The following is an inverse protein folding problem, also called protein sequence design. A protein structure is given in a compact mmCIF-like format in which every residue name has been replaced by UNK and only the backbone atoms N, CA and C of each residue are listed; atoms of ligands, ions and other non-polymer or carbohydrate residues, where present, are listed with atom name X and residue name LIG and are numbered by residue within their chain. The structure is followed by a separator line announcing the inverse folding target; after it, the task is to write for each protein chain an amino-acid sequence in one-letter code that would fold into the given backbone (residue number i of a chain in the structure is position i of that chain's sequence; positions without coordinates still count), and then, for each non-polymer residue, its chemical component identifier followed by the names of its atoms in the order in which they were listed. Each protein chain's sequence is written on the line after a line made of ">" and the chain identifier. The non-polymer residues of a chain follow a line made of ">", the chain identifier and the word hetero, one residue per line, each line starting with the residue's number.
data_IF_304898338476
#
_entry.id   IF_304898338476
#
_cell.length_a   1.000
_cell.length_b   1.000
_cell.length_c   1.000
_cell.angle_alpha   90.00
_cell.angle_beta   90.00
_cell.angle_gamma   90.00
#
_symmetry.space_group_name_H-M   'P 1'
#
loop_
_entity.id
_entity.type
_entity.pdbx_description
1 polymer ?
#
# COMPACT_ATOMS: atom_id res chain seq x y z
N UNK A 1 -6.54 15.64 -9.67
CA UNK A 1 -6.74 15.73 -8.50
C UNK A 1 -6.13 14.12 -7.76
N UNK A 2 -5.06 14.51 -7.27
CA UNK A 2 -3.68 13.40 -6.98
C UNK A 2 -4.34 12.60 -5.31
N UNK A 3 -5.44 13.32 -4.99
CA UNK A 3 -5.86 12.68 -3.54
C UNK A 3 -6.58 11.37 -3.12
N UNK A 4 -6.15 11.18 -1.90
CA UNK A 4 -6.59 9.50 -2.03
C UNK A 4 -8.23 9.92 -1.42
N UNK A 5 -9.23 8.86 -2.09
CA UNK A 5 -10.56 8.97 -0.98
C UNK A 5 -10.66 7.93 -0.59
N UNK A 6 -11.63 7.99 0.65
CA UNK A 6 -12.12 7.08 1.40
C UNK A 6 -13.04 5.89 1.53
N UNK A 7 -13.21 5.18 1.95
CA UNK A 7 -14.79 3.96 1.72
C UNK A 7 -16.07 4.60 1.45
N UNK A 8 -16.15 5.67 1.97
CA UNK A 8 -17.19 6.84 1.71
C UNK A 8 -17.07 7.72 0.47
N UNK A 9 -16.10 7.35 -0.07
CA UNK A 9 -15.92 8.39 -1.42
C UNK A 9 -15.66 9.90 -1.05
N UNK A 10 -15.19 10.24 0.18
CA UNK A 10 -14.64 11.91 1.00
C UNK A 10 -13.02 11.44 0.35
N UNK A 11 -12.89 13.07 0.12
CA UNK A 11 -11.40 13.15 -0.04
C UNK A 11 -10.58 13.38 0.79
N UNK A 12 -9.36 12.86 1.10
CA UNK A 12 -8.54 13.48 1.98
C UNK A 12 -8.02 14.69 1.58
N UNK A 13 -8.19 15.63 3.08
CA UNK A 13 -7.94 17.02 3.04
C UNK A 13 -6.86 17.21 3.34
N UNK A 14 -6.20 18.32 2.89
CA UNK A 14 -5.16 18.88 2.22
C UNK A 14 -4.11 19.29 4.63
N UNK A 15 -3.17 18.75 4.47
CA UNK A 15 -2.19 18.79 5.66
C UNK A 15 -2.18 17.29 6.59
N UNK A 16 -3.41 16.42 5.75
CA UNK A 16 -2.97 14.70 6.59
C UNK A 16 -1.35 14.36 6.00
N UNK A 17 -1.16 13.43 6.38
CA UNK A 17 -0.19 12.86 5.73
C UNK A 17 -0.49 12.09 4.68
N UNK A 18 0.21 11.58 3.71
CA UNK A 18 -0.22 10.81 2.73
C UNK A 18 -1.34 10.96 2.24
N UNK A 19 -1.66 12.29 1.62
CA UNK A 19 -2.64 11.97 0.76
C UNK A 19 -2.73 11.84 -0.55
N UNK A 20 -1.58 11.85 -0.75
CA UNK A 20 -2.00 11.45 -2.38
C UNK A 20 -2.06 9.93 -2.90
N UNK A 21 -2.60 9.20 -3.96
CA UNK A 21 -2.80 7.86 -4.23
C UNK A 21 -1.71 7.37 -5.16
N UNK A 22 -1.64 6.48 -4.71
CA UNK A 22 -0.43 5.29 -5.36
C UNK A 22 -0.44 5.03 -6.64
N UNK A 23 -1.53 5.02 -6.91
CA UNK A 23 -2.60 4.62 -8.50
C UNK A 23 -2.78 5.66 -9.05
N UNK A 24 -2.55 6.99 -9.21
CA UNK A 24 -2.92 8.15 -9.74
C UNK A 24 -1.77 8.44 -10.38
N UNK A 25 -1.62 8.40 -11.63
CA UNK A 25 -0.96 8.55 -13.13
C UNK A 25 -0.09 10.63 -12.83
N UNK A 26 -0.86 11.33 -12.28
CA UNK A 26 -0.16 12.57 -12.23
C UNK A 26 0.88 12.68 -10.76
N UNK A 27 0.33 11.60 -9.65
CA UNK A 27 0.72 11.70 -8.62
C UNK A 27 2.26 10.61 -8.54
N UNK A 28 2.15 9.47 -9.94
CA UNK A 28 3.28 8.60 -10.01
C UNK A 28 3.93 9.63 -10.74
N UNK A 29 3.87 10.13 -11.55
CA UNK A 29 4.89 11.12 -12.37
C UNK A 29 5.83 12.23 -11.81
N UNK A 30 4.61 13.36 -10.74
CA UNK A 30 5.43 13.69 -9.69
C UNK A 30 6.61 13.04 -9.02
N UNK A 31 6.04 11.83 -8.56
CA UNK A 31 7.10 11.68 -8.01
C UNK A 31 8.73 11.04 -8.47
N UNK A 32 8.11 10.54 -9.86
CA UNK A 32 9.81 9.85 -10.50
C UNK A 32 9.74 11.38 -10.56
N UNK A 33 9.72 12.38 -11.11
CA UNK A 33 10.51 13.73 -11.24
C UNK A 33 11.11 13.98 -10.23
N UNK A 34 10.58 14.23 -8.87
CA UNK A 34 11.29 14.82 -7.36
C UNK A 34 12.43 13.16 -7.43
N UNK A 35 12.17 12.03 -7.50
CA UNK A 35 13.16 11.16 -6.95
C UNK A 35 14.39 11.29 -7.98
N UNK A 36 14.23 11.62 -9.35
CA UNK A 36 15.38 11.87 -9.84
C UNK A 36 15.92 12.98 -10.23
N UNK A 37 15.25 13.71 -9.62
CA UNK A 37 16.24 14.91 -9.68
C UNK A 37 16.85 15.13 -7.97
N UNK A 38 16.71 14.71 -7.27
CA UNK A 38 17.38 14.10 -5.81
C UNK A 38 18.35 13.63 -6.41
N UNK A 39 18.18 12.10 -6.53
CA UNK A 39 18.72 11.54 -7.25
C UNK A 39 20.13 11.94 -7.77
N UNK A 40 19.77 12.39 -9.08
CA UNK A 40 20.67 13.47 -10.05
C UNK A 40 21.28 14.23 -9.10
N UNK A 41 20.97 15.04 -7.99
CA UNK A 41 21.56 16.18 -7.74
C UNK A 41 22.43 15.49 -6.78
N UNK A 42 22.35 14.51 -5.53
CA UNK A 42 22.95 14.15 -4.52
C UNK A 42 24.29 12.97 -4.94
N UNK A 43 24.32 12.17 -6.33
CA UNK A 43 24.86 11.45 -6.80
C UNK A 43 26.22 11.45 -6.69
N UNK A 44 26.91 12.15 -6.94
CA UNK A 44 28.61 12.81 -6.13
C UNK A 44 28.85 12.91 -4.70
N UNK A 45 27.87 13.16 -3.88
CA UNK A 45 27.80 13.67 -2.52
C UNK A 45 27.99 12.82 -1.76
N UNK A 46 29.93 12.86 -1.41
CA UNK A 46 30.56 11.95 -0.93
C UNK A 46 29.92 11.89 1.04
N UNK A 47 29.06 12.53 1.45
CA UNK A 47 28.17 12.37 2.82
C UNK A 47 27.00 11.75 2.72
N UNK A 48 26.45 11.67 1.30
CA UNK A 48 24.92 10.93 1.22
C UNK A 48 25.64 9.51 1.33
N UNK A 49 25.32 8.39 2.44
CA UNK A 49 25.48 7.11 2.87
C UNK A 49 24.46 5.97 2.13
N UNK A 50 23.49 6.81 2.38
CA UNK A 50 22.13 5.92 2.08
C UNK A 50 21.10 6.55 1.79
N UNK A 51 20.57 6.08 1.35
CA UNK A 51 18.80 6.62 0.92
C UNK A 51 17.67 5.98 1.44
N UNK A 52 16.97 6.80 2.30
CA UNK A 52 15.80 6.02 2.68
C UNK A 52 14.73 6.37 1.52
N UNK A 53 14.33 5.78 1.21
CA UNK A 53 12.32 5.81 0.47
C UNK A 53 11.47 6.39 1.11
N UNK A 54 11.19 7.64 0.68
CA UNK A 54 9.87 8.00 1.26
C UNK A 54 9.48 7.92 3.08
N UNK A 55 8.50 7.48 3.46
CA UNK A 55 8.01 7.43 5.18
C UNK A 55 6.98 6.22 5.49
N UNK A 56 6.76 5.26 6.02
CA UNK A 56 6.18 4.48 6.06
C UNK A 56 4.94 4.69 5.53
N UNK A 57 4.85 3.64 4.33
CA UNK A 57 3.90 3.53 3.51
C UNK A 57 2.39 2.80 4.30
N UNK A 58 1.66 3.72 3.98
CA UNK A 58 0.25 3.21 4.82
C UNK A 58 -0.48 3.72 6.27
N UNK A 59 0.78 4.17 6.50
CA UNK A 59 0.61 4.93 7.81
C UNK A 59 -0.72 5.65 7.77
N UNK A 60 -1.36 5.95 8.75
CA UNK A 60 -2.55 6.87 9.29
C UNK A 60 -3.60 6.63 8.09
N UNK A 61 -3.94 5.27 8.05
CA UNK A 61 -5.17 5.16 7.23
C UNK A 61 -4.62 5.20 5.95
N UNK A 62 -3.06 5.34 5.41
CA UNK A 62 -3.11 5.84 3.95
C UNK A 62 -2.83 4.71 2.86
N UNK A 63 -2.58 3.25 3.42
CA UNK A 63 -2.99 2.36 2.36
C UNK A 63 -3.56 1.90 1.53
N UNK A 64 -5.03 2.37 1.76
CA UNK A 64 -6.38 1.94 0.79
C UNK A 64 -6.95 3.09 0.19
N UNK A 65 -7.13 3.52 -0.99
CA UNK A 65 -7.64 4.39 -1.55
C UNK A 65 -8.48 4.02 -2.52
N UNK A 66 -9.98 4.62 -2.31
CA UNK A 66 -11.46 3.98 -3.49
C UNK A 66 -11.61 4.97 -4.55
N UNK A 67 -10.96 5.41 -5.02
CA UNK A 67 -10.65 6.42 -6.03
C UNK A 67 -10.76 5.44 -7.59
N UNK A 68 -11.39 5.99 -8.72
CA UNK A 68 -11.45 5.38 -9.89
C UNK A 68 -10.18 4.99 -10.45
N UNK A 69 -9.40 5.90 -9.70
CA UNK A 69 -7.85 5.36 -10.43
C UNK A 69 -7.60 3.59 -9.73
N UNK A 70 -7.29 3.82 -8.95
CA UNK A 70 -7.47 2.37 -8.00
C UNK A 70 -9.09 0.77 -8.19
N UNK A 71 -10.17 1.59 -8.60
CA UNK A 71 -10.44 0.45 -9.25
C UNK A 71 -10.43 0.17 -10.79
N UNK A 72 -10.04 0.69 -11.26
CA UNK A 72 -9.51 0.72 -12.66
C UNK A 72 -7.94 -0.35 -12.73
N UNK A 73 -7.35 0.02 -11.60
CA UNK A 73 -6.12 -0.77 -11.52
C UNK A 73 -6.21 -2.21 -10.53
N UNK A 74 -7.21 -1.82 -9.97
CA UNK A 74 -7.89 -3.13 -9.15
C UNK A 74 -8.32 -4.16 -10.11
N UNK A 75 -8.94 -3.98 -11.08
CA UNK A 75 -10.01 -4.78 -12.37
C UNK A 75 -8.46 -5.47 -12.79
N UNK A 76 -8.00 -4.36 -13.27
CA UNK A 76 -6.24 -5.18 -14.37
C UNK A 76 -5.61 -5.71 -13.58
N UNK A 77 -5.69 -6.01 -11.98
CA UNK A 77 -4.89 -6.74 -11.30
C UNK A 77 -5.47 -8.22 -11.45
N UNK A 78 -6.69 -8.10 -10.89
CA UNK A 78 -7.66 -9.00 -10.67
C UNK A 78 -7.46 -9.91 -12.39
N UNK A 79 -7.59 -9.07 -13.21
CA UNK A 79 -7.37 -9.89 -14.49
C UNK A 79 -6.20 -10.54 -14.80
N UNK A 80 -5.03 -10.09 -14.27
CA UNK A 80 -3.48 -10.49 -14.55
C UNK A 80 -3.49 -12.10 -13.44
N UNK A 81 -4.65 -11.77 -12.45
CA UNK A 81 -4.04 -13.57 -11.42
C UNK A 81 -5.15 -14.43 -11.50
N UNK A 82 -6.34 -14.06 -12.28
CA UNK A 82 -7.47 -14.97 -12.08
C UNK A 82 -7.76 -15.02 -14.17
N UNK A 83 -7.17 -14.32 -14.99
CA UNK A 83 -7.21 -14.65 -16.40
C UNK A 83 -8.77 -14.92 -16.78
N UNK A 84 -9.62 -15.39 -16.15
CA UNK A 84 -11.31 -15.11 -16.59
C UNK A 84 -12.11 -14.91 -15.84
N UNK A 85 -13.29 -14.01 -15.60
CA UNK A 85 -13.74 -13.65 -14.69
C UNK A 85 -14.88 -14.94 -14.18
N UNK A 86 -15.13 -15.82 -14.84
CA UNK A 86 -15.49 -17.13 -14.28
C UNK A 86 -14.74 -17.91 -13.42
N UNK A 87 -13.24 -17.98 -13.77
CA UNK A 87 -12.06 -18.67 -12.69
C UNK A 87 -12.21 -17.57 -11.59
N UNK A 88 -12.51 -16.25 -11.74
CA UNK A 88 -12.32 -15.22 -10.55
C UNK A 88 -14.06 -15.40 -9.63
N UNK A 89 -15.21 -15.69 -10.18
CA UNK A 89 -15.85 -16.26 -9.72
C UNK A 89 -16.39 -17.59 -8.63
N UNK A 90 -15.95 -18.90 -9.60
CA UNK A 90 -15.15 -19.67 -9.28
C UNK A 90 -14.74 -19.88 -7.68
N UNK A 91 -13.24 -18.58 -8.01
CA UNK A 91 -12.43 -19.17 -6.78
C UNK A 91 -13.11 -18.07 -5.32
N UNK A 92 -13.86 -17.28 -5.87
CA UNK A 92 -15.01 -16.49 -4.68
C UNK A 92 -15.85 -16.80 -4.43
N UNK A 93 -16.29 -17.76 -5.24
CA UNK A 93 -17.92 -18.31 -4.81
C UNK A 93 -18.96 -17.40 -4.86
N UNK A 94 -19.03 -16.81 -5.96
CA UNK A 94 -19.70 -15.49 -5.98
C UNK A 94 -21.29 -15.71 -6.68
N UNK A 95 -21.64 -17.00 -6.72
CA UNK A 95 -22.71 -17.45 -6.76
C UNK A 95 -23.81 -17.54 -5.37
N UNK A 96 -22.85 -17.50 -4.45
CA UNK A 96 -23.59 -17.11 -3.10
C UNK A 96 -23.78 -15.81 -3.67
N UNK A 97 -25.52 -15.35 -2.65
CA UNK A 97 -26.04 -14.42 -2.94
C UNK A 97 -26.55 -13.59 -4.24
N UNK A 98 -25.89 -14.18 -5.55
CA UNK A 98 -26.15 -13.57 -6.97
C UNK A 98 -25.00 -12.78 -6.99
N UNK A 99 -23.74 -12.83 -6.26
CA UNK A 99 -22.81 -11.81 -6.57
C UNK A 99 -21.48 -11.95 -7.56
N UNK A 100 -22.22 -12.47 -8.65
CA UNK A 100 -21.50 -13.06 -9.89
C UNK A 100 -21.31 -11.62 -10.86
N UNK A 101 -19.98 -11.79 -11.67
CA UNK A 101 -19.68 -10.37 -11.92
C UNK A 101 -19.69 -10.63 -13.69
N UNK A 102 -19.87 -10.03 -14.62
CA UNK A 102 -20.07 -10.63 -15.72
C UNK A 102 -18.56 -10.29 -16.60
N UNK A 103 -18.04 -9.42 -15.91
CA UNK A 103 -16.98 -8.91 -16.50
C UNK A 103 -15.76 -8.23 -15.60
N UNK A 104 -14.62 -8.34 -15.26
CA UNK A 104 -13.23 -7.76 -14.23
C UNK A 104 -13.65 -5.54 -14.18
N UNK A 105 -14.28 -5.34 -15.27
CA UNK A 105 -14.85 -3.84 -15.37
C UNK A 105 -16.01 -3.83 -14.33
N UNK A 106 -16.89 -4.15 -13.77
CA UNK A 106 -17.83 -4.57 -13.13
C UNK A 106 -17.37 -4.35 -11.52
N UNK A 107 -16.58 -5.27 -11.13
CA UNK A 107 -15.67 -5.60 -10.30
C UNK A 107 -15.94 -3.93 -9.60
N UNK A 108 -16.27 -3.55 -8.45
CA UNK A 108 -16.50 -2.63 -7.84
C UNK A 108 -15.27 -2.55 -6.39
N UNK A 109 -14.58 -1.31 -5.89
CA UNK A 109 -13.84 -1.68 -4.46
C UNK A 109 -15.15 -1.82 -3.22
N UNK A 110 -14.05 -2.61 -2.39
CA UNK A 110 -15.61 -2.64 -1.22
C UNK A 110 -15.48 -1.73 -0.41
N UNK A 111 -16.12 -0.86 -1.07
CA UNK A 111 -16.55 0.67 -0.48
C UNK A 111 -17.92 0.21 0.85
N UNK A 112 -18.50 1.33 1.56
CA UNK A 112 -19.46 1.48 2.10
C UNK A 112 -21.10 1.23 1.28
N UNK A 113 -21.45 0.15 1.97
CA UNK A 113 -22.87 -0.14 1.89
C UNK A 113 -24.26 -0.06 2.35
N UNK A 114 -25.18 -0.28 2.10
CA UNK A 114 -26.26 -0.32 3.20
C UNK A 114 -26.46 -1.35 4.24
N UNK A 115 -25.39 -2.24 3.92
CA UNK A 115 -25.14 -3.12 5.28
C UNK A 115 -24.42 -3.23 6.74
N UNK A 116 -23.56 -1.99 6.22
CA UNK A 116 -22.37 -1.58 7.13
C UNK A 116 -22.77 -1.11 8.96
N UNK A 117 -24.27 -0.57 8.30
CA UNK A 117 -24.77 0.09 9.95
C UNK A 117 -24.88 -1.25 10.91
N UNK A 118 -25.44 -2.33 10.49
CA UNK A 118 -25.92 -3.82 11.07
C UNK A 118 -24.79 -4.44 11.72
N UNK A 119 -24.54 -5.25 11.01
CA UNK A 119 -23.33 -6.18 11.58
C UNK A 119 -21.29 -5.58 11.36
N UNK A 120 -21.72 -4.47 11.40
CA UNK A 120 -20.60 -3.50 11.41
C UNK A 120 -19.48 -4.47 9.62
N UNK A 121 -18.03 -3.66 9.59
CA UNK A 121 -17.49 -3.89 7.96
C UNK A 121 -17.41 -5.26 7.62
N UNK A 122 -17.32 -6.32 8.40
CA UNK A 122 -17.24 -7.73 8.58
C UNK A 122 -18.01 -8.13 7.71
N UNK A 123 -19.42 -7.93 7.30
CA UNK A 123 -20.37 -8.50 6.53
C UNK A 123 -20.86 -8.20 5.28
N UNK A 124 -20.41 -7.14 5.34
CA UNK A 124 -21.07 -6.42 3.71
C UNK A 124 -20.70 -6.54 2.59
N UNK A 125 -19.19 -7.39 2.74
CA UNK A 125 -18.66 -7.82 1.14
C UNK A 125 -18.53 -9.16 1.07
N UNK A 126 -18.03 -10.00 -0.48
CA UNK A 126 -17.49 -11.08 -0.23
C UNK A 126 -16.10 -11.03 0.40
N UNK A 127 -16.19 -12.02 1.18
CA UNK A 127 -14.37 -11.83 1.71
C UNK A 127 -13.87 -11.78 1.27
N UNK A 128 -13.46 -12.54 -0.20
CA UNK A 128 -12.08 -12.60 -1.14
C UNK A 128 -12.52 -11.17 -1.69
N UNK A 129 -13.43 -10.39 -2.00
CA UNK A 129 -13.32 -9.30 -2.75
C UNK A 129 -12.09 -8.20 -1.36
N UNK A 130 -12.78 -8.12 -0.20
CA UNK A 130 -12.04 -7.58 0.54
C UNK A 130 -10.54 -8.28 0.85
N UNK A 131 -10.43 -9.35 1.07
CA UNK A 131 -8.80 -10.18 1.10
C UNK A 131 -8.12 -9.51 -0.27
N UNK A 132 -8.80 -9.85 -1.44
CA UNK A 132 -7.91 -9.12 -2.75
C UNK A 132 -7.66 -7.96 -2.80
N UNK A 133 -8.51 -6.96 -2.10
CA UNK A 133 -8.36 -5.33 -2.57
C UNK A 133 -6.88 -5.08 -1.47
N UNK A 134 -7.37 -6.08 -0.19
CA UNK A 134 -5.81 -5.59 0.55
C UNK A 134 -4.51 -6.05 0.29
N UNK A 135 -4.47 -6.83 -0.36
CA UNK A 135 -3.19 -7.76 -1.02
C UNK A 135 -2.62 -6.29 -2.23
N UNK A 136 -4.00 -6.51 -3.19
CA UNK A 136 -3.71 -5.10 -4.16
C UNK A 136 -3.04 -3.70 -3.74
N UNK A 137 -3.94 -3.01 -2.63
CA UNK A 137 -3.31 -2.04 -2.01
C UNK A 137 -2.06 -2.21 -1.05
N UNK A 138 -1.67 -2.99 -0.91
CA UNK A 138 0.03 -3.82 -0.41
C UNK A 138 0.54 -3.44 -1.87
N UNK A 139 0.37 -4.46 -2.63
CA UNK A 139 1.16 -4.24 -3.87
C UNK A 139 1.49 -2.92 -4.39
N UNK A 140 0.22 -2.32 -4.16
CA UNK A 140 0.59 -0.91 -4.81
C UNK A 140 1.54 -0.19 -4.12
N UNK A 141 2.11 -0.05 -3.32
CA UNK A 141 2.91 0.59 -2.11
C UNK A 141 4.44 -0.43 -2.67
N UNK A 142 4.09 -1.68 -2.98
CA UNK A 142 5.77 -1.75 -2.75
C UNK A 142 6.06 -1.56 -4.53
N UNK A 143 5.25 -1.65 -5.51
CA UNK A 143 5.57 -1.17 -6.64
C UNK A 143 5.69 0.22 -7.08
N UNK A 144 5.13 1.19 -5.95
CA UNK A 144 5.58 2.52 -5.57
C UNK A 144 6.82 2.55 -5.27
N UNK A 145 7.38 1.75 -4.22
CA UNK A 145 9.00 1.85 -4.20
C UNK A 145 9.49 1.65 -5.05
N UNK A 146 9.26 0.38 -5.54
CA UNK A 146 10.22 -0.08 -6.76
C UNK A 146 10.45 0.96 -7.89
N UNK A 147 9.72 1.70 -7.75
CA UNK A 147 9.54 2.33 -9.05
C UNK A 147 11.01 3.68 -8.57
N UNK A 148 10.77 4.43 -7.58
CA UNK A 148 11.56 4.72 -7.05
C UNK A 148 12.94 4.08 -7.06
N UNK A 149 13.02 2.67 -6.27
CA UNK A 149 14.49 2.86 -6.24
C UNK A 149 14.65 2.22 -7.35
N UNK A 150 14.42 2.20 -8.97
CA UNK A 150 14.44 1.80 -10.23
C UNK A 150 15.51 3.04 -10.71
N UNK A 151 14.48 4.26 -10.34
CA UNK A 151 15.20 5.48 -10.26
C UNK A 151 16.57 6.10 -9.65
N UNK A 152 16.81 5.46 -8.49
CA UNK A 152 17.74 6.26 -7.76
C UNK A 152 19.10 5.08 -8.26
N UNK A 153 19.08 3.99 -8.57
CA UNK A 153 19.85 2.65 -9.02
C UNK A 153 20.55 3.17 -10.66
N UNK A 154 19.93 3.99 -10.98
CA UNK A 154 20.54 5.06 -11.80
C UNK A 154 21.34 6.07 -11.70
N UNK A 155 21.87 6.71 -10.73
CA UNK A 155 22.75 7.39 -10.04
C UNK A 155 23.29 7.13 -8.95
N UNK A 156 23.22 5.89 -8.11
CA UNK A 156 23.69 5.47 -6.90
C UNK A 156 24.23 3.98 -6.83
N UNK A 157 25.38 3.45 -6.05
CA UNK A 157 24.71 2.13 -5.31
C UNK A 157 25.17 2.10 -4.40
N UNK A 158 24.86 3.14 -3.57
CA UNK A 158 24.47 3.25 -1.71
C UNK A 158 23.47 2.75 -1.72
N UNK A 159 23.33 2.25 -0.15
CA UNK A 159 22.54 0.91 0.23
C UNK A 159 21.20 1.86 0.31
N UNK A 160 19.97 1.75 0.10
CA UNK A 160 18.99 1.73 -0.12
C UNK A 160 17.60 1.09 1.09
N UNK A 161 17.66 1.71 2.35
CA UNK A 161 16.28 1.56 3.05
C UNK A 161 15.12 2.13 2.68
N UNK A 162 13.85 1.67 3.77
CA UNK A 162 13.02 1.72 3.99
C UNK A 162 12.21 1.85 5.40
N UNK A 163 11.92 2.73 6.19
CA UNK A 163 11.18 2.95 7.90
C UNK A 163 10.11 1.88 7.68
N UNK A 164 10.01 0.80 8.10
CA UNK A 164 8.66 0.07 8.31
C UNK A 164 8.54 0.14 9.36
N UNK A 165 6.65 0.21 9.63
CA UNK A 165 6.28 0.01 10.97
C UNK A 165 5.89 -1.43 11.89
N UNK A 166 6.70 -1.51 12.63
CA UNK A 166 7.10 -2.83 13.53
C UNK A 166 5.73 -3.81 13.27
N UNK A 167 4.70 -3.49 13.89
CA UNK A 167 3.34 -4.49 13.81
C UNK A 167 2.41 -4.58 12.67
N UNK A 168 2.86 -3.49 11.40
CA UNK A 168 1.81 -2.95 10.47
C UNK A 168 1.32 -4.11 9.72
N UNK A 169 0.45 -4.15 9.59
CA UNK A 169 -0.05 -5.16 9.20
C UNK A 169 -0.69 -5.18 7.69
N UNK A 170 -1.02 -4.25 7.47
CA UNK A 170 -1.74 -3.50 6.03
C UNK A 170 -1.06 -3.75 5.09
N UNK A 171 0.34 -3.78 4.87
CA UNK A 171 1.42 -4.13 3.71
C UNK A 171 2.13 -5.14 4.17
N UNK A 172 2.53 -6.45 3.00
CA UNK A 172 3.18 -7.65 3.22
C UNK A 172 5.16 -6.47 3.24
N UNK A 173 5.33 -6.60 4.72
CA UNK A 173 6.58 -6.18 4.89
C UNK A 173 8.00 -6.90 4.36
N UNK A 174 7.36 -8.24 3.82
CA UNK A 174 7.81 -9.66 2.91
C UNK A 174 8.66 -8.53 1.70
N UNK A 175 7.45 -8.51 0.60
CA UNK A 175 7.16 -8.27 -0.17
C UNK A 175 7.96 -7.00 -0.56
N UNK A 176 8.15 -5.55 0.83
CA UNK A 176 8.26 -4.71 0.46
C UNK A 176 9.82 -4.78 0.50
N UNK A 177 10.35 -5.41 1.27
CA UNK A 177 11.79 -5.62 1.35
C UNK A 177 12.83 -6.19 0.56
N UNK A 178 11.97 -6.95 -0.18
CA UNK A 178 12.59 -7.50 -1.59
C UNK A 178 13.90 -6.67 -2.03
N UNK A 179 13.48 -5.28 -2.52
CA UNK A 179 14.27 -4.53 -3.23
C UNK A 179 14.89 -3.94 -2.31
N UNK A 180 14.96 -3.92 -0.64
CA UNK A 180 15.60 -3.42 -0.20
C UNK A 180 17.02 -3.76 -0.03
N UNK A 181 18.25 -2.92 0.38
CA UNK A 181 19.75 -3.37 0.73
C UNK A 181 20.14 -3.78 2.21
N UNK A 182 18.47 -3.16 3.10
CA UNK A 182 18.18 -3.50 4.43
C UNK A 182 17.31 -3.21 5.00
N UNK A 183 16.62 -3.63 5.72
CA UNK A 183 15.25 -3.08 6.26
C UNK A 183 15.47 -2.70 7.79
N UNK A 184 15.00 -1.20 8.06
CA UNK A 184 14.89 -0.49 8.82
C UNK A 184 13.64 -0.01 9.15
N UNK A 185 13.04 0.07 10.77
CA UNK A 185 12.22 0.05 11.08
C UNK A 185 12.11 1.61 12.22
N UNK A 186 10.73 2.12 12.40
CA UNK A 186 10.61 2.89 13.49
C UNK A 186 10.53 1.91 14.69
N UNK A 187 11.33 2.65 15.45
CA UNK A 187 11.22 1.95 17.26
C UNK A 187 10.90 3.25 18.00
N UNK A 188 10.05 3.29 18.75
CA UNK A 188 9.60 4.37 19.53
C UNK A 188 9.57 3.88 21.67
N UNK A 189 10.62 2.94 22.11
CA UNK A 189 10.26 2.81 23.25
C UNK A 189 9.89 3.72 24.37
N UNK A 190 8.42 3.96 24.53
CA UNK A 190 7.77 4.44 25.43
C UNK A 190 7.42 4.14 26.60
N UNK A 191 7.46 4.27 27.79
CA UNK A 191 7.10 3.86 28.90
C UNK A 191 5.37 4.71 29.75
N UNK A 192 5.47 5.35 28.86
CA UNK A 192 4.29 6.16 29.22
C UNK A 192 2.50 5.29 29.39
N UNK A 193 2.85 4.16 28.47
CA UNK A 193 1.53 2.94 28.32
C UNK A 193 1.39 2.01 28.98
N UNK A 194 2.38 2.14 29.78
CA UNK A 194 2.36 0.73 30.83
C UNK A 194 2.03 -0.52 30.10
N UNK A 195 2.13 -0.90 28.90
CA UNK A 195 2.37 -2.21 28.60
C UNK A 195 3.67 -2.55 28.58
N UNK A 196 4.41 -3.78 28.36
CA UNK A 196 5.45 -4.30 28.32
C UNK A 196 6.40 -4.35 26.64
N UNK A 197 6.54 -2.60 26.97
CA UNK A 197 7.00 -2.19 25.86
C UNK A 197 8.26 -2.92 25.17
N UNK A 198 9.43 -3.63 25.87
CA UNK A 198 10.24 -4.36 25.44
C UNK A 198 10.44 -5.55 25.11
N UNK A 199 9.12 -6.04 25.43
CA UNK A 199 8.18 -7.37 24.51
C UNK A 199 7.41 -7.14 23.21
N UNK A 200 7.46 -5.72 23.32
CA UNK A 200 6.88 -5.36 21.76
C UNK A 200 8.45 -5.24 21.02
N UNK A 201 8.94 -3.94 21.65
CA UNK A 201 10.39 -3.85 20.85
C UNK A 201 10.74 -5.47 19.97
N UNK A 202 11.15 -6.32 21.06
CA UNK A 202 11.85 -7.61 20.83
C UNK A 202 11.06 -8.27 20.06
N UNK A 203 9.99 -8.32 20.34
CA UNK A 203 9.03 -9.18 19.25
C UNK A 203 9.26 -8.47 17.55
N UNK A 204 8.81 -7.05 17.79
CA UNK A 204 9.13 -6.18 16.16
C UNK A 204 10.22 -6.28 15.17
N UNK A 205 11.72 -6.42 16.68
CA UNK A 205 12.91 -7.08 15.96
C UNK A 205 12.81 -8.17 15.06
N UNK A 206 12.34 -9.40 16.17
CA UNK A 206 12.87 -10.06 15.47
C UNK A 206 11.76 -10.63 13.99
N UNK A 207 10.96 -9.73 13.70
CA UNK A 207 9.91 -10.13 12.69
C UNK A 207 10.48 -9.34 11.82
N UNK A 208 11.40 -8.51 12.05
CA UNK A 208 12.33 -7.50 10.85
C UNK A 208 13.06 -8.11 10.62
N UNK A 209 14.09 -9.23 10.95
CA UNK A 209 14.76 -10.44 10.39
C UNK A 209 14.50 -11.36 8.91
#
# INVERSE_FOLDING_TARGET
>A
DIVQRDKYGRKKDWGSRREGCGNNPSYIEKSKIITEKMAEHYKDNPNVIAWQIDNEFGCHGSTRCYCEHCRKAFAKWLEERYQTIENLNEKWGSIFWSLNYDSFDDIILPKYNSCEGTYGDLWSHNPALDLEFRRFSSDTWVNYQKMQIDILRKYTDNPITHNLMGHFSDINAYDLSKDLDFVSWDNYPDNQWGTSEYEYVSMAHENMR
#
